data_IF_832772847265
#
_entry.id   IF_832772847265
#
_cell.length_a   1.000
_cell.length_b   1.000
_cell.length_c   1.000
_cell.angle_alpha   90.00
_cell.angle_beta   90.00
_cell.angle_gamma   90.00
#
_symmetry.space_group_name_H-M   'P 1'
#
loop_
_entity.id
_entity.type
_entity.pdbx_description
1 polymer ?
#
# COMPACT_ATOMS: atom_id res chain seq x y z
N UNK A 1 42.13 -49.61 1.65
CA UNK A 1 41.46 -49.44 0.45
C UNK A 1 40.45 -48.47 0.48
N UNK A 2 39.95 -47.23 -0.04
CA UNK A 2 39.28 -46.68 -0.10
C UNK A 2 38.11 -45.98 1.01
N UNK A 3 38.12 -44.38 1.31
CA UNK A 3 37.01 -44.04 2.25
C UNK A 3 35.91 -43.90 0.86
N UNK A 4 34.56 -44.13 1.65
CA UNK A 4 32.96 -43.87 1.07
C UNK A 4 32.99 -41.94 1.63
N UNK A 5 33.13 -41.61 0.74
CA UNK A 5 33.08 -40.14 0.47
C UNK A 5 31.19 -39.99 0.45
N UNK A 6 30.43 -39.73 1.38
CA UNK A 6 29.16 -39.74 0.73
C UNK A 6 28.95 -37.77 1.09
N UNK A 7 28.95 -38.06 -0.66
CA UNK A 7 28.17 -36.38 -0.91
C UNK A 7 26.59 -36.38 -0.61
N UNK A 8 27.15 -35.85 0.73
CA UNK A 8 25.13 -35.19 1.08
C UNK A 8 25.14 -33.92 -0.03
N UNK A 9 24.17 -33.61 -0.64
CA UNK A 9 23.28 -33.16 -2.08
C UNK A 9 22.30 -32.57 -0.82
N UNK A 10 22.52 -31.38 -0.26
CA UNK A 10 22.05 -30.21 0.41
C UNK A 10 20.55 -29.55 -0.76
N UNK A 11 19.62 -30.05 -1.04
CA UNK A 11 18.64 -29.27 -1.99
C UNK A 11 18.66 -27.69 -0.70
N UNK A 12 18.66 -26.97 -1.61
CA UNK A 12 18.24 -25.45 -0.60
C UNK A 12 17.12 -25.55 -1.54
N UNK A 13 16.13 -25.66 -0.43
CA UNK A 13 14.56 -25.30 -1.16
C UNK A 13 14.91 -23.70 -1.34
N UNK A 14 14.91 -23.48 -2.91
CA UNK A 14 14.00 -21.44 -3.22
C UNK A 14 12.78 -21.71 -2.64
N UNK A 15 12.83 -21.29 -1.32
CA UNK A 15 11.32 -20.57 -0.50
C UNK A 15 10.73 -19.72 -1.53
N UNK A 16 10.17 -19.94 -2.64
CA UNK A 16 9.59 -19.05 -3.57
C UNK A 16 8.76 -17.67 -2.47
N UNK A 17 9.25 -16.47 -2.49
CA UNK A 17 8.80 -15.55 -1.95
C UNK A 17 7.40 -15.39 -2.79
N UNK A 18 6.45 -15.54 -2.67
CA UNK A 18 5.18 -15.33 -3.15
C UNK A 18 5.42 -13.63 -2.70
N UNK A 19 4.54 -12.91 -3.68
CA UNK A 19 4.00 -11.46 -3.23
C UNK A 19 3.28 -11.17 -1.84
N UNK A 20 3.46 -10.49 -1.71
CA UNK A 20 2.93 -9.67 -0.30
C UNK A 20 1.68 -9.47 -0.83
N UNK A 21 0.45 -9.71 0.09
CA UNK A 21 -0.60 -9.40 -0.31
C UNK A 21 -0.66 -7.67 -0.72
N UNK A 22 -1.24 -6.50 -1.46
CA UNK A 22 -1.14 -5.45 -1.89
C UNK A 22 -1.28 -4.61 -0.42
N UNK A 23 -2.65 -4.98 0.28
CA UNK A 23 -3.02 -4.15 1.71
C UNK A 23 -2.02 -4.22 2.79
N UNK A 24 -0.88 -5.48 2.68
CA UNK A 24 0.15 -5.33 3.35
C UNK A 24 0.80 -4.82 2.93
N UNK A 25 2.01 -4.83 1.60
CA UNK A 25 2.73 -3.61 1.67
C UNK A 25 2.12 -2.06 1.76
N UNK A 26 1.16 -1.95 1.06
CA UNK A 26 0.74 -0.69 1.82
C UNK A 26 0.76 -0.15 3.09
N UNK A 27 0.43 -0.95 4.04
CA UNK A 27 0.51 -0.96 5.11
C UNK A 27 1.96 -1.02 6.03
N UNK A 28 2.73 -1.53 5.18
CA UNK A 28 4.03 -1.29 5.44
C UNK A 28 4.56 0.17 4.79
N UNK A 29 4.35 0.81 3.85
CA UNK A 29 4.08 1.55 3.51
C UNK A 29 3.81 3.19 4.00
N UNK A 30 2.83 2.78 4.51
CA UNK A 30 1.85 3.57 5.38
C UNK A 30 2.93 3.74 6.53
N UNK A 31 3.36 2.89 7.23
CA UNK A 31 4.09 2.86 8.08
C UNK A 31 5.62 3.60 7.93
N UNK A 32 6.11 3.13 6.97
CA UNK A 32 7.39 3.84 6.63
C UNK A 32 7.01 5.30 6.25
N UNK A 33 6.07 5.66 5.44
CA UNK A 33 6.20 7.25 5.33
C UNK A 33 5.61 8.05 7.22
N UNK A 34 5.07 7.48 7.79
CA UNK A 34 4.94 7.52 8.79
C UNK A 34 5.89 8.33 9.60
N UNK A 35 6.56 6.76 9.88
CA UNK A 35 8.07 6.72 10.91
C UNK A 35 8.79 7.67 10.43
N UNK A 36 9.22 8.41 8.76
CA UNK A 36 10.11 8.98 8.30
C UNK A 36 9.93 10.15 8.47
N UNK A 37 8.76 10.53 9.00
CA UNK A 37 8.85 12.49 9.76
C UNK A 37 9.57 12.39 10.77
N UNK A 38 9.73 13.50 10.74
CA UNK A 38 11.13 14.11 11.44
C UNK A 38 10.33 13.91 13.14
N UNK A 39 9.27 15.01 13.05
CA UNK A 39 8.53 15.34 14.25
C UNK A 39 7.98 13.82 14.96
N UNK A 40 8.21 12.40 14.49
CA UNK A 40 7.92 11.16 14.65
C UNK A 40 9.63 10.35 15.77
N UNK A 41 9.41 10.25 16.71
CA UNK A 41 10.39 10.17 18.02
C UNK A 41 10.40 8.55 18.08
N UNK A 42 8.97 8.41 18.60
CA UNK A 42 8.93 6.79 18.48
C UNK A 42 8.53 5.83 18.12
N UNK A 43 8.68 4.45 17.75
CA UNK A 43 7.70 3.72 17.66
C UNK A 43 6.55 3.44 17.60
N UNK A 44 5.93 3.02 16.64
CA UNK A 44 4.09 2.97 16.54
C UNK A 44 4.10 1.56 15.74
N UNK A 45 3.00 1.24 16.51
CA UNK A 45 2.94 0.14 15.79
C UNK A 45 0.84 -0.47 15.62
N UNK A 46 1.00 -1.31 14.38
CA UNK A 46 -0.27 -0.78 14.08
C UNK A 46 -1.48 -1.62 15.29
N UNK A 47 -2.74 -0.82 15.46
CA UNK A 47 -3.32 -1.31 16.31
C UNK A 47 -4.54 -1.99 15.48
N UNK A 48 -5.06 -1.03 14.50
CA UNK A 48 -6.51 -1.63 13.86
C UNK A 48 -6.40 -1.03 12.71
N UNK A 49 -6.81 -1.69 11.60
CA UNK A 49 -7.20 -1.69 10.26
C UNK A 49 -7.76 -1.81 9.41
N UNK A 50 -8.66 -0.75 8.81
CA UNK A 50 -10.06 -1.20 7.79
C UNK A 50 -9.19 -1.03 6.68
N UNK A 51 -9.46 -2.08 5.29
CA UNK A 51 -8.71 -1.91 4.21
C UNK A 51 -10.41 -2.18 3.50
N UNK A 52 -10.13 -1.12 1.98
CA UNK A 52 -10.65 -1.68 0.76
C UNK A 52 -9.98 -1.88 -0.09
N UNK A 53 -10.57 -2.88 -1.11
CA UNK A 53 -10.20 -2.77 -2.62
C UNK A 53 -10.64 -2.71 -3.61
N UNK A 54 -10.47 -2.23 -4.27
CA UNK A 54 -11.79 -2.57 -5.90
C UNK A 54 -10.13 -2.87 -7.09
N UNK A 55 -10.50 -3.26 -8.24
CA UNK A 55 -9.44 -3.71 -9.13
C UNK A 55 -10.61 -2.69 -10.39
N UNK A 56 -9.62 -2.12 -11.18
CA UNK A 56 -9.88 -1.39 -12.27
C UNK A 56 -8.99 -1.52 -13.33
N UNK A 57 -9.97 -1.47 -14.81
CA UNK A 57 -8.94 -1.28 -15.74
C UNK A 57 -7.55 -1.34 -15.89
N UNK A 58 -6.50 -0.08 -15.17
CA UNK A 58 -5.42 -0.22 -15.18
C UNK A 58 -4.48 -0.09 -13.52
N UNK A 59 -5.33 -1.53 -13.19
CA UNK A 59 -4.75 -2.04 -11.93
C UNK A 59 -5.50 -1.93 -10.54
N UNK A 60 -4.57 -2.08 -9.64
CA UNK A 60 -6.01 -2.22 -8.07
C UNK A 60 -5.67 -1.29 -7.36
N UNK A 61 -6.83 -0.69 -6.90
CA UNK A 61 -7.16 0.64 -5.75
C UNK A 61 -6.80 -0.06 -4.52
N UNK A 62 -6.97 0.56 -3.53
CA UNK A 62 -6.28 0.09 -1.87
C UNK A 62 -6.50 1.20 -1.45
N UNK A 63 -7.45 1.21 -0.40
CA UNK A 63 -7.31 1.94 0.67
C UNK A 63 -7.68 1.55 2.01
N UNK A 64 -6.86 2.19 3.00
CA UNK A 64 -6.23 1.91 3.86
C UNK A 64 -7.19 3.33 5.45
N UNK A 65 -7.75 2.70 6.34
CA UNK A 65 -7.76 3.15 7.43
C UNK A 65 -6.86 2.53 8.66
N UNK A 66 -5.61 3.33 9.26
CA UNK A 66 -4.88 2.23 9.97
C UNK A 66 -4.79 3.20 11.00
N UNK A 67 -4.99 2.73 12.83
CA UNK A 67 -4.42 3.14 13.81
C UNK A 67 -3.26 2.92 14.64
N UNK A 68 -2.63 3.63 14.41
CA UNK A 68 -1.55 3.29 15.26
C UNK A 68 -1.27 3.88 16.69
N UNK A 69 0.02 3.15 17.29
CA UNK A 69 -0.66 3.13 18.84
C UNK A 69 1.12 3.21 19.09
N UNK A 70 1.13 3.89 19.94
CA UNK A 70 3.08 4.52 20.53
C UNK A 70 3.44 3.12 21.46
N UNK A 71 4.83 2.79 21.02
CA UNK A 71 5.61 1.97 21.97
C UNK A 71 6.08 3.10 22.90
N UNK A 72 7.04 1.72 24.04
CA UNK A 72 8.15 2.70 24.73
C UNK A 72 9.40 2.73 23.69
N UNK A 73 9.42 2.46 22.51
CA UNK A 73 10.69 2.17 21.68
C UNK A 73 11.17 3.68 21.44
N UNK A 74 12.40 3.90 21.19
CA UNK A 74 12.47 5.18 20.25
C UNK A 74 12.69 4.94 18.28
N UNK A 75 12.44 5.85 17.87
CA UNK A 75 12.30 5.31 16.45
C UNK A 75 13.75 5.15 15.91
N UNK A 76 15.05 5.01 16.43
CA UNK A 76 16.37 4.36 16.56
C UNK A 76 16.13 2.72 16.82
N UNK A 77 15.40 2.75 17.65
CA UNK A 77 14.82 1.21 18.10
C UNK A 77 14.45 0.83 17.19
N UNK A 78 14.16 1.29 16.10
CA UNK A 78 13.06 0.46 15.07
C UNK A 78 13.58 -1.25 14.53
N UNK A 79 12.77 -1.99 14.25
CA UNK A 79 13.07 -3.24 13.96
C UNK A 79 13.64 -4.17 14.90
N UNK A 80 13.57 -3.61 16.56
CA UNK A 80 13.92 -4.68 17.75
C UNK A 80 12.53 -5.40 17.84
N UNK A 81 13.00 -6.76 18.79
CA UNK A 81 11.95 -7.63 18.52
C UNK A 81 11.04 -7.04 20.15
N UNK A 82 11.44 -6.37 21.18
CA UNK A 82 10.92 -6.04 22.14
C UNK A 82 10.29 -4.90 22.49
N UNK A 83 9.57 -4.04 21.46
CA UNK A 83 8.70 -2.82 21.17
C UNK A 83 7.30 -3.26 21.77
N UNK A 84 7.13 -2.90 23.38
CA UNK A 84 5.52 -2.73 23.39
C UNK A 84 5.40 -1.96 23.51
N UNK A 85 3.78 -1.77 23.70
CA UNK A 85 2.96 -0.67 23.34
C UNK A 85 2.97 0.15 25.03
N UNK A 86 3.01 1.36 24.95
CA UNK A 86 3.33 2.10 25.65
C UNK A 86 1.90 2.54 26.58
N UNK A 87 1.53 2.29 27.75
CA UNK A 87 0.26 2.57 28.34
C UNK A 87 0.05 4.04 28.27
N UNK A 88 -0.72 4.19 28.32
CA UNK A 88 -1.80 5.96 27.71
C UNK A 88 -0.67 6.82 26.87
N UNK A 89 -0.29 5.77 25.89
CA UNK A 89 0.59 6.19 24.47
C UNK A 89 -0.15 6.97 23.24
N UNK A 90 0.28 7.85 22.95
CA UNK A 90 -0.32 8.68 21.41
C UNK A 90 -0.99 8.06 20.66
N UNK A 91 -1.95 8.29 20.49
CA UNK A 91 -2.55 7.43 19.27
C UNK A 91 -2.83 8.07 17.96
N UNK A 92 -2.73 7.46 17.08
CA UNK A 92 -2.45 8.55 15.69
C UNK A 92 -3.04 7.38 14.59
N UNK A 93 -3.94 8.20 13.81
CA UNK A 93 -5.17 7.33 12.74
C UNK A 93 -4.56 7.98 11.11
N UNK A 94 -3.76 6.97 10.24
CA UNK A 94 -3.42 7.00 9.06
C UNK A 94 -4.29 6.86 7.95
N UNK A 95 -4.90 7.91 7.61
CA UNK A 95 -5.93 7.62 6.11
C UNK A 95 -4.98 7.38 4.74
N UNK A 96 -4.92 5.94 4.07
CA UNK A 96 -4.16 5.98 2.88
C UNK A 96 -4.74 5.67 1.71
N UNK A 97 -4.31 6.00 0.61
CA UNK A 97 -5.20 5.54 -0.24
C UNK A 97 -3.79 4.89 -1.24
N UNK A 98 -3.64 3.88 -2.18
CA UNK A 98 -2.78 4.00 -3.02
C UNK A 98 -3.54 3.33 -4.69
N UNK A 99 -2.86 3.54 -5.61
CA UNK A 99 -3.01 2.43 -6.78
C UNK A 99 -1.93 2.11 -7.18
N UNK A 100 -2.12 0.43 -7.37
CA UNK A 100 -1.42 -0.26 -8.14
C UNK A 100 -1.44 -0.26 -9.41
N UNK A 101 -0.26 -0.66 -10.25
CA UNK A 101 -0.29 -1.15 -11.97
C UNK A 101 -0.64 -2.81 -11.67
N UNK A 102 -1.06 -3.40 -12.97
CA UNK A 102 -1.06 -4.78 -13.03
C UNK A 102 0.00 -5.52 -12.42
N UNK A 103 1.84 -4.64 -12.54
CA UNK A 103 3.03 -5.84 -12.04
C UNK A 103 3.01 -5.21 -11.13
N UNK A 104 1.80 -4.80 -9.61
CA UNK A 104 1.97 -4.10 -8.03
C UNK A 104 3.06 -2.64 -8.13
N UNK A 105 3.53 -2.55 -9.13
CA UNK A 105 4.14 -1.08 -8.36
C UNK A 105 3.09 0.32 -8.32
N UNK A 106 3.21 1.21 -7.74
CA UNK A 106 2.81 2.20 -7.11
C UNK A 106 2.52 3.37 -8.42
N UNK A 107 1.35 3.74 -8.71
CA UNK A 107 0.97 4.44 -9.85
C UNK A 107 0.58 5.80 -8.99
N UNK A 108 0.28 5.89 -8.34
CA UNK A 108 0.22 7.13 -7.67
C UNK A 108 -0.40 6.45 -6.03
N UNK A 109 -0.27 7.80 -5.03
CA UNK A 109 -0.13 7.21 -3.27
C UNK A 109 -1.02 8.54 -2.78
N UNK A 110 -1.71 8.50 -1.71
CA UNK A 110 -1.98 10.20 -0.78
C UNK A 110 -1.98 9.21 0.87
N UNK A 111 -1.12 9.60 1.79
CA UNK A 111 -0.76 9.16 2.97
C UNK A 111 -0.89 10.31 4.14
N UNK A 112 -1.53 10.55 4.78
CA UNK A 112 -2.53 11.28 5.98
C UNK A 112 -2.23 10.73 7.11
N UNK A 113 -1.61 11.00 8.16
CA UNK A 113 -1.64 10.54 9.34
C UNK A 113 -1.75 11.65 10.67
N UNK A 114 -2.62 11.31 11.31
CA UNK A 114 -2.45 12.25 12.25
C UNK A 114 -3.12 12.31 14.17
N UNK A 115 -3.88 12.75 14.83
CA UNK A 115 -4.45 12.59 15.69
C UNK A 115 -5.77 12.41 15.90
N UNK A 116 -6.61 11.09 16.05
CA UNK A 116 -8.12 11.38 16.03
C UNK A 116 -8.84 12.50 16.95
N UNK A 117 -7.74 12.90 18.22
CA UNK A 117 -8.09 14.14 19.01
C UNK A 117 -8.33 15.44 18.83
N UNK A 118 -7.57 15.65 17.29
CA UNK A 118 -7.85 16.66 17.15
C UNK A 118 -8.85 17.33 16.44
N UNK A 119 -9.02 18.32 16.51
CA UNK A 119 -10.51 19.39 16.11
C UNK A 119 -10.78 19.42 14.23
N UNK A 120 -9.95 19.06 14.22
CA UNK A 120 -10.02 19.31 12.24
C UNK A 120 -10.14 17.69 11.62
N UNK A 121 -10.00 16.76 12.55
CA UNK A 121 -9.56 15.71 11.90
C UNK A 121 -10.77 14.89 10.94
N UNK A 122 -11.93 15.59 11.41
CA UNK A 122 -13.19 15.17 10.10
C UNK A 122 -12.90 16.19 8.65
N UNK A 123 -12.11 17.33 8.61
CA UNK A 123 -12.25 18.01 7.72
C UNK A 123 -10.76 17.52 6.93
N UNK A 124 -9.73 16.98 7.44
CA UNK A 124 -8.84 16.21 6.82
C UNK A 124 -9.29 15.03 6.17
N UNK A 125 -10.34 13.99 6.94
CA UNK A 125 -10.87 13.25 6.54
C UNK A 125 -11.26 13.51 5.23
N UNK A 126 -12.15 14.33 4.66
CA UNK A 126 -13.08 14.71 3.96
C UNK A 126 -12.08 14.96 3.08
N UNK A 127 -10.95 15.72 3.21
CA UNK A 127 -10.01 16.25 2.13
C UNK A 127 -9.29 14.94 1.39
N UNK A 128 -8.95 14.10 2.39
CA UNK A 128 -8.01 13.15 2.03
C UNK A 128 -9.20 11.41 1.04
N UNK A 129 -10.11 11.83 1.64
CA UNK A 129 -11.54 11.08 0.44
C UNK A 129 -11.39 11.51 -1.07
N UNK A 130 -11.45 13.18 -0.79
CA UNK A 130 -10.77 13.75 -2.09
C UNK A 130 -9.69 13.56 -3.15
N UNK A 131 -9.11 13.39 -2.45
CA UNK A 131 -6.94 13.14 -3.16
C UNK A 131 -7.00 11.88 -3.05
N UNK A 132 -7.91 11.05 -2.90
CA UNK A 132 -8.38 9.67 -2.97
C UNK A 132 -8.89 9.25 -4.07
N UNK A 133 -9.79 9.93 -4.74
CA UNK A 133 -10.62 9.81 -5.61
C UNK A 133 -9.78 10.22 -6.85
N UNK A 134 -8.70 11.30 -7.17
CA UNK A 134 -7.75 11.47 -7.71
C UNK A 134 -6.38 10.27 -7.93
N UNK A 135 -6.20 9.60 -6.76
CA UNK A 135 -5.61 8.75 -6.80
C UNK A 135 -5.95 7.37 -7.43
N UNK A 136 -6.89 7.00 -7.35
CA UNK A 136 -8.05 6.25 -7.99
C UNK A 136 -8.47 6.50 -9.36
N UNK A 137 -7.88 7.62 -10.11
CA UNK A 137 -8.02 7.87 -11.62
C UNK A 137 -6.70 7.93 -12.45
N UNK A 138 -5.07 7.81 -10.98
CA UNK A 138 -4.13 7.93 -12.26
C UNK A 138 -3.97 6.32 -13.03
N UNK A 139 -3.05 6.55 -14.13
CA UNK A 139 -3.08 5.63 -14.97
C UNK A 139 -4.59 5.34 -15.81
N UNK A 140 -5.86 5.83 -15.30
CA UNK A 140 -6.41 5.48 -15.91
C UNK A 140 -6.63 6.32 -17.46
N UNK A 141 -7.33 5.50 -18.83
CA UNK A 141 -7.18 6.52 -19.97
C UNK A 141 -8.10 7.00 -19.63
N UNK A 142 -8.25 8.65 -19.66
CA UNK A 142 -10.00 9.47 -19.83
C UNK A 142 -10.13 9.10 -21.06
N UNK A 143 -11.73 8.39 -20.65
CA UNK A 143 -12.01 8.44 -22.09
C UNK A 143 -12.30 9.45 -23.23
N UNK A 144 -11.69 10.03 -24.92
CA UNK A 144 -11.55 10.66 -25.38
C UNK A 144 -12.55 10.19 -26.41
N UNK A 145 -13.70 10.94 -26.65
CA UNK A 145 -14.50 10.45 -28.07
C UNK A 145 -13.53 10.94 -29.18
N UNK A 146 -13.47 9.95 -30.01
CA UNK A 146 -12.73 10.13 -31.05
C UNK A 146 -12.02 9.09 -31.35
N UNK A 147 -11.50 8.30 -30.35
CA UNK A 147 -9.94 7.36 -30.90
C UNK A 147 -10.99 6.23 -31.19
N UNK A 148 -11.84 5.89 -31.44
CA UNK A 148 -12.26 4.93 -32.39
C UNK A 148 -13.25 5.66 -33.65
N UNK A 149 -12.73 5.44 -34.89
CA UNK A 149 -13.38 5.67 -36.40
C UNK A 149 -13.25 4.36 -36.92
N UNK A 150 -14.84 4.19 -36.84
CA UNK A 150 -15.66 2.94 -37.27
C UNK A 150 -15.59 3.30 -39.14
N UNK A 151 -14.49 2.82 -40.12
CA UNK A 151 -14.92 3.48 -41.41
C UNK A 151 -15.66 1.69 -41.89
N UNK A 152 -16.77 2.16 -42.20
CA UNK A 152 -18.02 1.30 -42.98
C UNK A 152 -17.28 1.01 -44.21
N UNK A 153 -17.25 -0.11 -44.70
CA UNK A 153 -16.30 -0.73 -45.80
C UNK A 153 -17.84 -0.70 -46.81
N UNK A 154 -17.52 -0.51 -48.21
CA UNK A 154 -18.50 -0.02 -49.45
C UNK A 154 -18.89 -1.73 -49.34
N UNK A 155 -20.29 -1.67 -49.78
CA UNK A 155 -20.43 -3.21 -50.51
C UNK A 155 -20.26 -3.78 -51.54
N UNK A 156 -19.38 -5.04 -51.67
CA UNK A 156 -18.75 -5.36 -52.83
C UNK A 156 -19.93 -5.62 -53.71
N UNK A 157 -20.03 -5.18 -54.95
CA UNK A 157 -20.96 -5.64 -55.95
C UNK A 157 -20.68 -6.73 -56.53
N UNK A 158 -21.67 -7.92 -56.18
CA UNK A 158 -21.43 -8.96 -57.12
C UNK A 158 -21.60 -9.00 -58.90
N UNK A 159 -20.67 -9.73 -59.42
CA UNK A 159 -20.70 -10.17 -60.65
C UNK A 159 -22.00 -10.57 -61.17
#
# INVERSE_FOLDING_TARGET
MKPLLVLCWGLLALAGVSPSPLPSRALEMVLDDFHNKSHVKFVFKKQTMTESMEELPMGTFVHLEVDLLQTVCWKRQRGMQNCGVKAGGRRQKCLACFKFDSSGNVLDQSVRCLSEQVPIFQEVKRRQAQECEQVKQAGEEHYRPGLFAFSKGLPVSPE
#
